data_IF_396132764358
#
_entry.id   IF_396132764358
#
_cell.length_a   1.000
_cell.length_b   1.000
_cell.length_c   1.000
_cell.angle_alpha   90.00
_cell.angle_beta   90.00
_cell.angle_gamma   90.00
#
_symmetry.space_group_name_H-M   'P 1'
#
loop_
_entity.id
_entity.type
_entity.pdbx_description
1 polymer ?
#
# COMPACT_ATOMS: atom_id res chain seq x y z
N UNK A 1 -26.45 -12.22 -14.79
CA UNK A 1 -26.60 -11.51 -15.53
C UNK A 1 -24.77 -11.34 -15.45
N UNK A 2 -23.46 -11.89 -16.43
CA UNK A 2 -22.53 -11.89 -16.11
C UNK A 2 -22.20 -10.32 -16.12
N UNK A 3 -22.56 -9.13 -16.77
CA UNK A 3 -21.95 -7.78 -16.65
C UNK A 3 -22.58 -6.82 -15.28
N UNK A 4 -23.57 -7.72 -14.65
CA UNK A 4 -24.12 -7.03 -13.41
C UNK A 4 -23.15 -7.76 -12.56
N UNK A 5 -22.94 -8.83 -12.44
CA UNK A 5 -22.37 -9.79 -11.38
C UNK A 5 -20.63 -8.74 -11.24
N UNK A 6 -20.36 -8.61 -12.68
CA UNK A 6 -18.73 -7.91 -12.81
C UNK A 6 -18.92 -6.70 -11.88
N UNK A 7 -19.89 -5.30 -12.27
CA UNK A 7 -20.13 -4.54 -11.75
C UNK A 7 -20.09 -4.34 -10.13
N UNK A 8 -21.25 -5.23 -9.79
CA UNK A 8 -21.36 -5.71 -8.13
C UNK A 8 -19.74 -6.04 -8.11
N UNK A 9 -19.20 -6.93 -8.02
CA UNK A 9 -17.81 -7.26 -8.05
C UNK A 9 -16.74 -5.76 -7.99
N UNK A 10 -16.63 -5.06 -9.08
CA UNK A 10 -15.90 -3.74 -9.03
C UNK A 10 -16.49 -2.88 -7.45
N UNK A 11 -17.66 -2.66 -7.50
CA UNK A 11 -18.12 -1.75 -6.22
C UNK A 11 -17.75 -2.51 -4.74
N UNK A 12 -17.58 -3.67 -4.98
CA UNK A 12 -16.99 -4.87 -3.67
C UNK A 12 -15.37 -4.13 -3.59
N UNK A 13 -15.26 -4.20 -4.63
CA UNK A 13 -13.56 -3.87 -4.48
C UNK A 13 -13.36 -1.95 -4.36
N UNK A 14 -14.12 -1.56 -4.54
CA UNK A 14 -13.99 0.26 -4.68
C UNK A 14 -13.53 0.22 -3.08
N UNK A 15 -14.86 -0.40 -2.14
CA UNK A 15 -15.52 -0.36 -0.61
C UNK A 15 -14.28 -1.17 0.02
N UNK A 16 -13.82 -2.31 -0.81
CA UNK A 16 -12.49 -2.63 -0.05
C UNK A 16 -11.33 -2.06 0.02
N UNK A 17 -10.93 -1.27 -0.79
CA UNK A 17 -10.00 0.03 -1.39
C UNK A 17 -9.98 1.59 -0.35
N UNK A 18 -11.49 1.56 -0.24
CA UNK A 18 -11.57 2.52 0.86
C UNK A 18 -11.56 1.94 2.13
N UNK A 19 -11.74 1.29 2.57
CA UNK A 19 -11.50 0.13 4.09
C UNK A 19 -10.16 0.46 4.36
N UNK A 20 -9.49 -0.10 2.82
CA UNK A 20 -8.04 -0.30 2.90
C UNK A 20 -7.16 1.07 3.10
N UNK A 21 -7.57 2.15 2.67
CA UNK A 21 -7.10 3.60 3.18
C UNK A 21 -7.16 3.80 4.15
N UNK A 22 -8.36 3.25 4.95
CA UNK A 22 -8.79 3.98 6.45
C UNK A 22 -7.69 2.88 7.39
N UNK A 23 -7.40 1.51 6.94
CA UNK A 23 -6.72 0.24 8.01
C UNK A 23 -5.19 0.96 7.48
N UNK A 24 -4.85 1.48 6.33
CA UNK A 24 -3.45 1.99 6.42
C UNK A 24 -2.86 3.26 7.31
N UNK A 25 -3.59 4.53 7.10
CA UNK A 25 -4.01 5.47 7.32
C UNK A 25 -3.63 5.25 9.23
N UNK A 26 -4.35 4.31 9.47
CA UNK A 26 -4.77 4.03 11.18
C UNK A 26 -3.28 3.13 11.39
N UNK A 27 -2.64 2.35 10.68
CA UNK A 27 -1.29 1.97 11.29
C UNK A 27 -1.85 0.66 11.25
N UNK A 28 -2.55 0.14 10.86
CA UNK A 28 -3.65 -1.06 11.69
C UNK A 28 -2.88 -2.47 10.71
N UNK A 29 -2.25 -2.92 10.99
CA UNK A 29 -1.22 -4.15 10.06
C UNK A 29 -2.25 -5.26 10.12
N UNK A 30 -2.83 -6.06 11.45
CA UNK A 30 -3.52 -6.55 10.88
C UNK A 30 -4.61 -6.43 9.97
N UNK A 31 -5.36 -5.51 10.23
CA UNK A 31 -6.37 -5.28 8.83
C UNK A 31 -6.08 -5.01 8.12
N UNK A 32 -4.88 -4.48 7.37
CA UNK A 32 -4.44 -4.61 6.28
C UNK A 32 -3.99 -5.60 5.70
N UNK A 33 -3.72 -6.51 6.21
CA UNK A 33 -3.36 -8.16 5.84
C UNK A 33 -4.75 -9.13 6.05
N UNK A 34 -5.48 -8.65 6.88
CA UNK A 34 -7.22 -9.09 6.33
C UNK A 34 -7.54 -8.44 5.08
N UNK A 35 -7.47 -7.51 4.78
CA UNK A 35 -8.12 -6.97 3.58
C UNK A 35 -7.48 -7.17 2.19
N UNK A 36 -6.26 -7.45 2.68
CA UNK A 36 -5.32 -7.86 1.47
C UNK A 36 -5.83 -9.39 0.78
N UNK A 37 -5.90 -9.94 1.83
CA UNK A 37 -6.44 -11.53 1.29
C UNK A 37 -8.16 -11.63 0.79
N UNK A 38 -8.67 -10.74 1.45
CA UNK A 38 -9.90 -9.99 0.79
C UNK A 38 -9.85 -9.61 -0.84
N UNK A 39 -9.09 -8.87 -0.88
CA UNK A 39 -8.67 -8.08 -2.29
C UNK A 39 -8.20 -9.40 -2.98
N UNK A 40 -7.51 -10.05 -3.10
CA UNK A 40 -6.93 -11.35 -3.31
C UNK A 40 -7.61 -12.27 -3.97
N UNK A 41 -8.86 -12.41 -3.48
CA UNK A 41 -9.73 -13.77 -3.44
C UNK A 41 -10.67 -12.87 -4.24
N UNK A 42 -11.17 -11.72 -4.21
CA UNK A 42 -11.94 -10.79 -5.00
C UNK A 42 -11.27 -10.54 -6.28
N UNK A 43 -10.04 -10.33 -6.58
CA UNK A 43 -9.77 -10.44 -7.70
C UNK A 43 -9.64 -11.63 -9.09
N UNK A 44 -9.61 -12.65 -8.22
CA UNK A 44 -9.52 -14.01 -8.74
C UNK A 44 -11.31 -14.11 -9.40
N UNK A 45 -12.03 -13.63 -8.36
CA UNK A 45 -13.57 -13.48 -8.91
C UNK A 45 -13.85 -13.09 -10.02
N UNK A 46 -13.21 -11.79 -10.01
CA UNK A 46 -12.84 -10.13 -11.27
C UNK A 46 -12.84 -10.92 -12.44
N UNK A 47 -12.01 -11.83 -12.16
CA UNK A 47 -11.01 -12.15 -13.46
C UNK A 47 -11.83 -13.27 -14.39
N UNK A 48 -12.56 -13.99 -13.68
CA UNK A 48 -13.27 -14.99 -13.91
C UNK A 48 -14.66 -14.64 -14.66
N UNK A 49 -14.81 -13.60 -13.97
CA UNK A 49 -16.22 -12.73 -14.16
C UNK A 49 -15.94 -12.09 -15.52
N UNK A 50 -15.25 -11.46 -15.69
CA UNK A 50 -14.45 -10.59 -17.18
C UNK A 50 -14.50 -11.27 -18.44
N UNK A 51 -13.47 -12.64 -18.03
CA UNK A 51 -13.83 -13.39 -19.10
C UNK A 51 -15.01 -14.02 -19.75
N UNK A 52 -16.05 -14.04 -19.28
CA UNK A 52 -17.15 -14.34 -18.72
C UNK A 52 -17.87 -13.74 -19.71
N UNK A 53 -17.53 -12.03 -19.42
CA UNK A 53 -18.26 -11.07 -20.01
C UNK A 53 -17.73 -10.39 -21.27
N UNK A 54 -16.55 -10.83 -21.24
CA UNK A 54 -16.02 -10.74 -22.95
C UNK A 54 -16.74 -10.97 -24.05
N UNK A 55 -16.66 -12.96 -23.20
CA UNK A 55 -17.81 -13.79 -24.64
C UNK A 55 -18.87 -13.37 -24.84
N UNK A 56 -19.70 -12.67 -24.12
CA UNK A 56 -21.13 -11.97 -24.15
C UNK A 56 -20.85 -10.56 -23.94
N UNK A 57 -20.89 -10.06 -25.51
CA UNK A 57 -20.81 -8.25 -25.25
C UNK A 57 -22.21 -7.83 -25.07
N UNK A 58 -22.30 -7.12 -23.56
CA UNK A 58 -23.98 -6.39 -23.29
C UNK A 58 -23.87 -5.48 -24.17
N UNK A 59 -25.48 -4.73 -24.22
CA UNK A 59 -25.54 -3.14 -24.30
C UNK A 59 -24.01 -2.25 -23.40
N UNK A 60 -24.00 -1.15 -24.89
CA UNK A 60 -23.00 -0.18 -25.23
C UNK A 60 -22.91 0.31 -23.40
N UNK A 61 -24.07 0.84 -22.72
CA UNK A 61 -24.77 1.25 -21.69
C UNK A 61 -24.10 0.76 -20.98
N UNK A 62 -23.87 -0.75 -20.61
CA UNK A 62 -23.62 -1.67 -19.51
C UNK A 62 -21.81 -1.13 -19.43
N UNK A 63 -21.08 -1.40 -21.02
CA UNK A 63 -19.88 -1.04 -20.93
C UNK A 63 -19.43 -0.13 -20.38
N UNK A 64 -19.96 1.24 -20.87
CA UNK A 64 -19.71 2.23 -20.03
C UNK A 64 -19.48 2.76 -18.81
N UNK A 65 -20.65 1.92 -17.94
CA UNK A 65 -21.02 1.91 -17.18
C UNK A 65 -19.77 0.96 -15.60
N UNK A 66 -19.27 -0.41 -16.73
CA UNK A 66 -18.48 -1.34 -16.41
C UNK A 66 -17.01 -0.37 -16.10
N UNK A 67 -16.81 1.01 -17.73
CA UNK A 67 -15.45 1.46 -17.73
C UNK A 67 -15.21 2.14 -16.26
N UNK A 68 -16.55 2.83 -16.01
CA UNK A 68 -16.55 4.12 -14.79
C UNK A 68 -15.96 3.23 -13.64
N UNK A 69 -16.77 2.00 -13.64
CA UNK A 69 -16.20 1.43 -12.05
C UNK A 69 -14.62 0.89 -12.26
N UNK A 70 -14.26 0.53 -13.40
CA UNK A 70 -12.71 -0.10 -13.39
C UNK A 70 -11.87 0.99 -13.42
N UNK A 71 -11.94 2.23 -13.89
CA UNK A 71 -11.12 3.52 -13.54
C UNK A 71 -11.50 4.00 -12.02
N UNK A 72 -12.01 4.01 -11.38
CA UNK A 72 -12.45 4.65 -10.15
C UNK A 72 -11.53 3.12 -9.06
N UNK A 73 -11.70 1.93 -9.37
CA UNK A 73 -11.46 1.13 -8.70
C UNK A 73 -9.59 1.08 -8.84
N UNK A 74 -9.06 1.23 -9.85
CA UNK A 74 -7.39 1.94 -10.47
C UNK A 74 -7.07 3.06 -9.52
N UNK A 75 -7.65 4.27 -9.97
CA UNK A 75 -7.48 4.62 -9.41
C UNK A 75 -7.16 5.13 -7.33
N UNK A 76 -8.36 4.44 -7.20
CA UNK A 76 -8.62 3.97 -5.36
C UNK A 76 -7.01 3.04 -5.30
N UNK A 77 -6.73 2.22 -5.28
CA UNK A 77 -5.34 1.19 -6.01
C UNK A 77 -4.38 1.88 -5.85
N UNK A 78 -4.03 3.32 -6.27
CA UNK A 78 -2.93 3.53 -6.63
C UNK A 78 -3.09 4.71 -5.95
N UNK A 79 -4.12 4.72 -4.86
CA UNK A 79 -3.94 6.09 -4.26
C UNK A 79 -3.51 5.66 -2.49
N UNK A 80 -3.90 3.82 -2.33
CA UNK A 80 -3.41 3.20 -1.60
C UNK A 80 -2.44 2.38 -1.52
N UNK A 81 -1.36 2.63 -3.04
CA UNK A 81 -0.18 2.32 -2.84
C UNK A 81 0.63 3.30 -2.53
N UNK A 82 -0.01 4.26 -3.10
CA UNK A 82 1.14 5.92 -2.45
C UNK A 82 0.92 5.83 -0.70
N UNK A 83 -0.38 5.57 0.04
CA UNK A 83 0.02 5.46 1.45
C UNK A 83 0.75 4.97 1.77
N UNK A 84 0.87 3.28 1.53
CA UNK A 84 1.66 2.39 1.92
C UNK A 84 2.76 2.91 1.61
N UNK A 85 3.39 3.46 0.52
CA UNK A 85 4.67 3.93 0.11
C UNK A 85 5.24 5.22 1.23
N UNK A 86 4.21 5.96 1.93
CA UNK A 86 4.49 6.90 2.61
C UNK A 86 5.02 6.41 3.83
N UNK A 87 4.32 5.36 4.47
CA UNK A 87 4.37 4.66 5.61
C UNK A 87 5.74 3.89 5.36
N UNK A 88 5.71 3.52 4.63
CA UNK A 88 7.20 2.53 4.51
C UNK A 88 8.62 3.79 4.46
N UNK A 89 8.46 4.51 4.16
CA UNK A 89 9.60 5.65 4.48
C UNK A 89 9.28 6.00 5.70
N UNK A 90 7.98 6.30 6.35
CA UNK A 90 8.37 7.13 7.64
C UNK A 90 8.96 5.92 8.50
N UNK A 91 9.01 4.98 8.54
CA UNK A 91 9.23 3.39 9.15
C UNK A 91 11.11 3.67 9.25
N UNK A 92 11.35 3.65 7.22
CA UNK A 92 12.97 3.69 7.33
C UNK A 92 13.42 4.63 7.80
N UNK A 93 13.07 6.09 7.74
CA UNK A 93 13.22 7.40 8.88
C UNK A 93 13.17 6.79 10.23
N UNK A 94 12.75 6.50 10.70
CA UNK A 94 12.71 6.10 12.08
C UNK A 94 13.52 5.34 12.56
N UNK A 95 13.89 3.58 11.92
CA UNK A 95 14.43 3.16 11.66
C UNK A 95 16.49 3.61 12.07
N UNK A 96 16.32 4.31 10.49
CA UNK A 96 17.97 5.17 10.77
C UNK A 96 18.21 5.99 11.99
N UNK A 97 17.23 6.71 12.15
CA UNK A 97 17.44 7.49 13.75
C UNK A 97 17.74 6.67 14.66
N UNK A 98 16.79 5.42 15.10
CA UNK A 98 17.56 4.36 15.88
C UNK A 98 19.14 3.82 15.52
N UNK A 99 19.19 3.49 14.77
CA UNK A 99 20.54 2.73 13.91
C UNK A 99 21.67 4.06 14.72
N UNK A 100 21.45 5.67 14.12
CA UNK A 100 22.26 6.49 14.64
C UNK A 100 22.01 7.01 16.40
N UNK A 101 21.27 6.24 17.09
CA UNK A 101 21.48 5.84 18.59
C UNK A 101 22.68 5.22 19.04
N UNK A 102 22.02 4.13 18.21
CA UNK A 102 22.79 2.86 18.40
C UNK A 102 24.78 3.00 18.37
N UNK A 103 24.64 3.41 17.25
CA UNK A 103 26.24 4.01 16.70
C UNK A 103 26.84 4.66 18.06
N UNK A 104 25.88 5.87 18.29
CA UNK A 104 26.29 7.04 19.22
C UNK A 104 26.42 6.11 20.85
N UNK A 105 25.28 5.37 21.24
CA UNK A 105 26.18 5.23 22.30
C UNK A 105 26.97 4.07 22.22
N UNK A 106 27.32 2.91 21.04
CA UNK A 106 28.64 1.79 20.82
C UNK A 106 29.89 3.24 21.08
N UNK A 107 29.72 4.31 20.75
CA UNK A 107 30.83 5.40 20.56
C UNK A 107 30.92 5.85 22.11
N UNK A 108 30.29 6.10 23.12
CA UNK A 108 30.22 6.73 24.41
C UNK A 108 30.72 5.30 25.14
N UNK A 109 31.09 3.92 25.34
CA UNK A 109 31.57 3.55 26.21
C UNK A 109 32.52 2.48 25.47
N UNK A 110 32.91 3.11 24.42
CA UNK A 110 34.56 2.66 23.59
C UNK A 110 35.39 3.63 24.66
N UNK A 111 36.77 3.13 25.15
CA UNK A 111 37.68 3.43 25.78
C UNK A 111 38.31 4.60 25.34
N UNK A 112 38.21 6.14 25.49
CA UNK A 112 39.27 7.02 25.04
C UNK A 112 40.45 6.65 25.24
N UNK A 113 41.29 6.12 24.29
CA UNK A 113 42.68 5.91 24.25
C UNK A 113 42.98 6.98 24.02
N UNK A 114 43.25 7.82 24.99
CA UNK A 114 44.07 9.12 25.01
C UNK A 114 45.11 9.02 24.40
N UNK A 115 44.87 10.09 23.21
CA UNK A 115 46.18 9.71 22.00
C UNK A 115 46.06 11.19 20.87
N UNK A 116 45.41 12.28 21.63
CA UNK A 116 45.04 13.55 21.20
C UNK A 116 44.06 13.97 20.94
N UNK A 117 43.74 15.24 21.21
CA UNK A 117 42.43 15.77 21.04
C UNK A 117 42.60 16.24 19.32
N UNK A 118 41.54 15.89 18.72
CA UNK A 118 41.23 15.95 17.28
C UNK A 118 40.79 17.68 16.77
N UNK A 119 41.00 18.22 17.91
CA UNK A 119 40.85 20.19 17.24
C UNK A 119 41.84 20.66 17.07
N UNK A 120 43.30 20.29 16.41
CA UNK A 120 44.43 21.11 16.58
C UNK A 120 44.92 20.48 15.15
N UNK A 121 44.27 20.97 14.55
CA UNK A 121 44.66 21.76 12.88
C UNK A 121 44.14 22.21 11.46
N UNK A 122 43.44 23.47 12.12
CA UNK A 122 43.56 24.20 10.68
C UNK A 122 44.32 25.17 10.44
N UNK A 123 44.88 25.10 8.97
CA UNK A 123 45.56 26.31 8.27
C UNK A 123 45.89 25.34 6.99
#
# INVERSE_FOLDING_TARGET
MPNQELCAAYDRFVMLMDRAAGAIDAKALDQVDSLKEQVESLTSEMESLFQSALADPSSPKAMAELKELILQALERLSLNQTRLAAWLNETGFQLTRLQQGAVAVHSYGAPVRSGRPFFEQQA
#
